data_IF_322306229196
#
_entry.id   IF_322306229196
#
_cell.length_a   1.000
_cell.length_b   1.000
_cell.length_c   1.000
_cell.angle_alpha   90.00
_cell.angle_beta   90.00
_cell.angle_gamma   90.00
#
_symmetry.space_group_name_H-M   'P 1'
#
loop_
_entity.id
_entity.type
_entity.pdbx_description
1 polymer ?
#
# COMPACT_ATOMS: atom_id res chain seq x y z
N UNK A 1 42.71 -52.34 -2.62
CA UNK A 1 41.60 -51.98 -3.66
C UNK A 1 40.56 -50.84 -3.41
N UNK A 2 40.14 -51.29 -1.97
CA UNK A 2 39.07 -49.94 -1.81
C UNK A 2 39.73 -48.73 -0.95
N UNK A 3 40.70 -48.76 -0.34
CA UNK A 3 41.69 -47.71 -0.25
C UNK A 3 42.22 -46.68 -0.95
N UNK A 4 42.34 -47.34 -2.34
CA UNK A 4 42.58 -46.54 -3.69
C UNK A 4 41.16 -45.91 -4.20
N UNK A 5 40.74 -46.45 -3.98
CA UNK A 5 39.11 -45.75 -4.22
C UNK A 5 38.48 -44.40 -3.54
N UNK A 6 39.11 -44.83 -2.51
CA UNK A 6 38.36 -43.77 -1.43
C UNK A 6 39.64 -42.65 -1.31
N UNK A 7 40.64 -42.81 -1.11
CA UNK A 7 41.84 -41.95 -1.76
C UNK A 7 41.06 -41.11 -3.00
N UNK A 8 40.73 -41.63 -4.07
CA UNK A 8 40.29 -40.94 -5.39
C UNK A 8 39.19 -40.31 -5.37
N UNK A 9 38.38 -40.45 -4.67
CA UNK A 9 36.91 -40.06 -4.36
C UNK A 9 36.86 -38.77 -3.26
N UNK A 10 38.29 -39.07 -2.60
CA UNK A 10 38.47 -37.58 -1.76
C UNK A 10 39.25 -36.51 -2.32
N UNK A 11 40.09 -36.83 -3.35
CA UNK A 11 40.78 -36.25 -3.65
C UNK A 11 39.80 -35.12 -5.44
N UNK A 12 39.01 -35.94 -5.56
CA UNK A 12 38.11 -35.59 -6.37
C UNK A 12 36.87 -34.64 -5.72
N UNK A 13 36.53 -34.75 -4.77
CA UNK A 13 35.42 -33.73 -3.66
C UNK A 13 36.76 -32.95 -2.96
N UNK A 14 37.97 -32.67 -3.05
CA UNK A 14 38.79 -31.52 -2.63
C UNK A 14 38.77 -30.90 -3.90
N UNK A 15 39.08 -31.73 -5.09
CA UNK A 15 39.27 -30.47 -5.97
C UNK A 15 37.94 -28.91 -6.32
N UNK A 16 36.52 -30.25 -6.42
CA UNK A 16 35.57 -29.42 -6.77
C UNK A 16 35.49 -28.24 -5.67
N UNK A 17 35.80 -28.64 -4.57
CA UNK A 17 35.38 -27.41 -3.23
C UNK A 17 36.87 -26.52 -3.76
N UNK A 18 38.21 -26.76 -3.83
CA UNK A 18 38.66 -25.51 -4.03
C UNK A 18 38.30 -24.85 -5.52
N UNK A 19 38.02 -26.09 -6.44
CA UNK A 19 37.57 -24.79 -7.77
C UNK A 19 36.24 -23.90 -7.26
N UNK A 20 35.74 -24.63 -6.29
CA UNK A 20 33.97 -23.36 -6.25
C UNK A 20 34.67 -22.12 -5.31
N UNK A 21 35.49 -22.29 -4.47
CA UNK A 21 35.95 -21.67 -3.35
C UNK A 21 36.84 -20.27 -3.89
N UNK A 22 37.12 -21.02 -5.32
CA UNK A 22 38.40 -20.16 -6.02
C UNK A 22 37.26 -19.74 -7.17
N UNK A 23 35.89 -19.74 -7.57
CA UNK A 23 35.38 -19.13 -8.88
C UNK A 23 34.17 -18.29 -7.52
N UNK A 24 34.05 -18.42 -6.45
CA UNK A 24 33.53 -17.41 -5.22
C UNK A 24 34.64 -16.31 -5.17
N UNK A 25 35.29 -16.48 -4.96
CA UNK A 25 36.66 -15.31 -4.40
C UNK A 25 36.65 -14.28 -6.01
N UNK A 26 37.32 -15.28 -6.90
CA UNK A 26 37.30 -14.57 -8.23
C UNK A 26 35.78 -13.75 -8.91
N UNK A 27 34.55 -13.87 -8.59
CA UNK A 27 33.54 -13.18 -8.71
C UNK A 27 33.11 -12.37 -7.50
N UNK A 28 33.91 -12.19 -6.47
CA UNK A 28 33.56 -11.34 -5.56
C UNK A 28 34.82 -10.04 -6.23
N UNK A 29 35.98 -10.57 -6.53
CA UNK A 29 36.57 -9.64 -6.89
C UNK A 29 36.57 -9.04 -7.89
N UNK A 30 35.37 -9.60 -8.95
CA UNK A 30 35.32 -8.82 -10.10
C UNK A 30 33.77 -7.58 -9.77
N UNK A 31 33.43 -8.41 -9.12
CA UNK A 31 32.25 -7.54 -8.30
C UNK A 31 32.98 -6.43 -8.01
N UNK A 32 33.80 -6.19 -7.34
CA UNK A 32 34.47 -4.84 -6.27
C UNK A 32 35.26 -4.17 -6.98
N UNK A 33 36.21 -5.09 -8.26
CA UNK A 33 36.88 -4.01 -9.44
C UNK A 33 35.66 -2.99 -10.05
N UNK A 34 34.75 -3.79 -10.33
CA UNK A 34 33.67 -3.01 -11.21
C UNK A 34 33.28 -1.80 -10.59
N UNK A 35 32.98 -2.11 -9.33
CA UNK A 35 32.56 -1.28 -8.44
C UNK A 35 33.12 -0.04 -7.96
N UNK A 36 34.85 -0.42 -7.98
CA UNK A 36 35.98 0.68 -7.86
C UNK A 36 36.01 1.40 -8.73
N UNK A 37 35.50 1.19 -10.59
CA UNK A 37 35.78 1.89 -11.50
C UNK A 37 34.76 2.64 -12.22
N UNK A 38 33.15 2.10 -11.75
CA UNK A 38 32.63 3.11 -11.65
C UNK A 38 32.35 4.28 -10.65
N UNK A 39 32.84 3.89 -9.61
CA UNK A 39 33.51 5.17 -8.30
C UNK A 39 34.32 6.41 -8.78
N UNK A 40 35.49 5.38 -9.64
CA UNK A 40 36.00 6.42 -10.09
C UNK A 40 35.90 7.35 -11.14
N UNK A 41 34.81 6.91 -12.27
CA UNK A 41 33.62 7.47 -12.93
C UNK A 41 33.09 8.54 -12.07
N UNK A 42 32.73 8.43 -11.01
CA UNK A 42 31.53 9.28 -10.50
C UNK A 42 32.18 10.17 -9.81
N UNK A 43 33.82 9.57 -9.44
CA UNK A 43 34.27 11.38 -8.99
C UNK A 43 35.01 12.19 -9.66
N UNK A 44 35.21 11.47 -10.76
CA UNK A 44 36.16 12.54 -12.05
C UNK A 44 34.23 13.18 -12.55
N UNK A 45 33.57 13.10 -12.79
CA UNK A 45 32.53 13.21 -12.81
C UNK A 45 31.65 14.72 -11.90
N UNK A 46 31.54 13.98 -11.03
CA UNK A 46 31.24 15.32 -9.45
C UNK A 46 32.48 16.12 -9.40
N UNK A 47 33.53 16.01 -9.74
CA UNK A 47 35.12 16.75 -9.74
C UNK A 47 34.74 18.14 -10.79
N UNK A 48 33.82 17.26 -11.95
CA UNK A 48 33.70 18.27 -12.74
C UNK A 48 32.35 19.34 -12.94
N UNK A 49 31.90 18.77 -12.16
CA UNK A 49 30.63 19.44 -11.70
C UNK A 49 30.34 20.70 -10.22
N UNK A 50 31.74 20.76 -9.32
CA UNK A 50 31.87 21.43 -8.65
C UNK A 50 32.79 22.98 -9.42
N UNK A 51 32.65 22.86 -10.71
CA UNK A 51 32.90 24.64 -11.04
C UNK A 51 32.05 25.46 -10.71
N UNK A 52 31.16 25.31 -10.09
CA UNK A 52 30.03 26.37 -9.62
C UNK A 52 29.79 26.47 -7.98
N UNK A 53 31.32 27.10 -7.75
CA UNK A 53 31.08 27.30 -5.99
C UNK A 53 29.41 28.67 -6.38
N UNK A 54 28.92 28.48 -6.66
CA UNK A 54 28.11 29.78 -6.31
C UNK A 54 27.15 29.25 -4.90
N UNK A 55 26.72 30.63 -3.83
CA UNK A 55 25.83 30.56 -3.21
C UNK A 55 24.72 31.00 -3.73
N UNK A 56 24.29 30.25 -4.77
CA UNK A 56 23.06 29.81 -5.42
C UNK A 56 21.70 30.75 -4.77
N UNK A 57 21.32 31.58 -4.79
CA UNK A 57 20.18 32.05 -3.93
C UNK A 57 18.78 32.03 -5.25
N UNK A 58 18.79 30.80 -5.88
CA UNK A 58 18.12 30.78 -6.52
C UNK A 58 16.56 29.91 -5.87
N UNK A 59 15.45 30.40 -5.63
CA UNK A 59 14.22 30.09 -4.84
C UNK A 59 14.22 28.74 -4.94
N UNK A 60 14.68 28.13 -4.15
CA UNK A 60 14.58 26.52 -4.11
C UNK A 60 13.42 25.99 -4.50
N UNK A 61 13.06 25.62 -5.87
CA UNK A 61 12.24 24.90 -6.24
C UNK A 61 11.40 23.69 -5.16
N UNK A 62 10.20 23.68 -5.39
CA UNK A 62 9.33 22.78 -4.31
C UNK A 62 9.52 21.31 -4.84
N UNK A 63 9.77 19.94 -3.76
CA UNK A 63 10.24 18.77 -4.39
C UNK A 63 9.33 18.52 -5.11
N UNK A 64 9.87 17.31 -5.23
CA UNK A 64 8.60 16.38 -5.93
C UNK A 64 8.79 15.03 -5.09
N UNK A 65 7.59 14.97 -4.29
CA UNK A 65 7.71 13.59 -3.34
C UNK A 65 7.69 12.32 -4.12
N UNK A 66 7.97 11.06 -3.70
CA UNK A 66 8.20 10.00 -4.72
C UNK A 66 7.33 8.92 -3.02
N UNK A 67 6.40 8.16 -3.44
CA UNK A 67 5.76 7.30 -2.30
C UNK A 67 6.17 5.94 -2.84
N UNK A 68 6.87 4.99 -2.24
CA UNK A 68 7.65 3.71 -1.96
C UNK A 68 6.67 2.91 -0.74
N UNK A 69 5.93 1.90 -0.85
CA UNK A 69 4.97 1.38 -0.22
C UNK A 69 3.71 0.86 -0.33
N UNK A 70 3.47 -0.51 0.59
CA UNK A 70 2.50 -1.29 -0.36
C UNK A 70 1.19 -0.35 -0.31
N UNK A 71 0.25 -1.23 -0.75
CA UNK A 71 -0.80 -0.41 -0.68
C UNK A 71 -1.72 -0.63 0.47
N UNK A 72 -2.55 0.57 0.87
CA UNK A 72 -3.06 0.96 2.02
C UNK A 72 -1.84 0.49 3.39
N UNK A 73 -0.56 1.21 3.30
CA UNK A 73 0.36 1.61 4.09
C UNK A 73 0.15 3.14 4.93
N UNK A 74 -0.65 3.65 4.07
CA UNK A 74 -0.99 5.20 4.89
C UNK A 74 0.09 6.17 3.64
N UNK A 75 0.14 5.50 2.44
CA UNK A 75 0.92 6.87 1.83
C UNK A 75 0.59 8.71 1.58
N UNK A 76 -0.83 8.44 1.65
CA UNK A 76 -1.17 9.82 1.70
C UNK A 76 -0.98 10.43 2.47
N UNK A 77 -1.76 9.84 3.77
CA UNK A 77 -1.59 10.58 4.65
C UNK A 77 -0.13 10.81 5.31
N UNK A 78 0.65 10.24 5.17
CA UNK A 78 2.34 10.19 5.06
C UNK A 78 2.94 11.41 4.18
N UNK A 79 2.03 11.66 3.09
CA UNK A 79 2.89 12.80 2.41
C UNK A 79 2.06 13.76 2.79
N UNK A 80 0.85 13.70 3.12
CA UNK A 80 0.08 15.07 4.18
C UNK A 80 0.78 15.49 5.04
N UNK A 81 1.39 14.29 6.21
CA UNK A 81 1.75 14.99 7.11
C UNK A 81 3.74 15.63 6.61
N UNK A 82 4.38 15.72 5.58
CA UNK A 82 5.12 15.79 5.21
C UNK A 82 5.39 17.25 4.90
N UNK A 83 3.91 17.36 4.03
CA UNK A 83 3.72 18.90 3.36
C UNK A 83 3.29 19.85 4.40
N UNK A 84 2.61 18.97 5.47
CA UNK A 84 2.28 20.48 6.92
C UNK A 84 3.90 20.63 7.30
N UNK A 85 4.36 19.89 7.45
CA UNK A 85 5.88 19.69 8.25
C UNK A 85 6.69 21.00 7.69
N UNK A 86 6.60 20.62 6.31
CA UNK A 86 7.40 21.96 5.30
C UNK A 86 6.87 23.30 5.01
N UNK A 87 5.36 22.94 5.76
CA UNK A 87 4.74 24.47 5.24
C UNK A 87 4.13 24.73 3.98
N UNK A 88 3.73 23.50 3.65
CA UNK A 88 2.75 23.40 2.62
C UNK A 88 1.59 22.85 2.71
N UNK A 89 0.63 23.77 2.01
CA UNK A 89 -0.75 23.00 2.57
C UNK A 89 -1.08 21.66 1.49
N UNK A 90 -1.71 20.74 2.64
CA UNK A 90 -2.12 19.13 1.99
C UNK A 90 -3.15 19.46 0.89
N UNK A 91 -4.41 20.40 1.32
CA UNK A 91 -5.46 19.99 0.52
C UNK A 91 -5.29 21.40 -0.90
N UNK A 92 -4.11 22.26 -0.74
CA UNK A 92 -3.70 22.36 -2.09
C UNK A 92 -2.93 21.71 -3.39
N UNK A 93 -2.65 20.96 -2.83
CA UNK A 93 -1.92 19.64 -3.49
C UNK A 93 -2.59 18.51 -3.77
N UNK A 94 -3.53 17.76 -2.61
CA UNK A 94 -4.02 16.95 -3.07
C UNK A 94 -5.89 17.50 -3.99
N UNK A 95 -6.31 18.96 -3.42
CA UNK A 95 -7.54 18.82 -4.22
C UNK A 95 -7.19 19.58 -6.09
N UNK A 96 -5.72 20.00 -6.54
CA UNK A 96 -5.25 20.50 -7.72
C UNK A 96 -4.95 19.17 -8.55
N UNK A 97 -5.29 18.16 -8.03
CA UNK A 97 -4.60 16.90 -8.85
C UNK A 97 -3.66 16.62 -8.89
N UNK A 98 -3.24 17.08 -7.87
CA UNK A 98 -1.14 16.69 -7.95
C UNK A 98 -0.92 15.74 -7.71
N UNK A 99 -1.70 15.03 -6.81
CA UNK A 99 -1.13 13.42 -6.99
C UNK A 99 -1.17 12.65 -7.40
N UNK A 100 -0.74 12.38 -8.37
CA UNK A 100 -0.50 11.20 -9.67
C UNK A 100 -0.51 9.84 -9.02
N UNK A 101 -1.50 9.19 -8.97
CA UNK A 101 -1.95 7.57 -8.71
C UNK A 101 -2.25 7.19 -9.96
N UNK A 102 -1.71 5.59 -10.08
CA UNK A 102 -2.29 5.09 -11.10
C UNK A 102 -3.73 4.63 -10.22
N UNK A 103 -4.41 4.46 -9.16
CA UNK A 103 -5.58 5.12 -9.03
C UNK A 103 -6.57 5.19 -8.56
N UNK A 104 -6.06 6.72 -9.05
CA UNK A 104 -6.90 8.01 -9.59
C UNK A 104 -7.28 8.10 -11.06
N UNK A 105 -7.03 7.13 -11.81
CA UNK A 105 -7.24 6.81 -13.37
C UNK A 105 -8.45 6.40 -13.25
N UNK A 106 -9.46 7.42 -13.91
CA UNK A 106 -11.03 6.96 -14.00
C UNK A 106 -11.36 5.41 -14.78
N UNK A 107 -10.70 5.06 -15.76
CA UNK A 107 -10.90 3.89 -15.93
C UNK A 107 -10.19 2.45 -15.27
N UNK A 108 -9.31 2.61 -14.01
CA UNK A 108 -9.15 1.71 -13.27
C UNK A 108 -9.83 0.96 -12.29
N UNK A 109 -10.83 1.31 -11.94
CA UNK A 109 -12.16 1.18 -10.77
C UNK A 109 -13.30 1.54 -11.46
N UNK A 110 -13.83 0.46 -11.50
CA UNK A 110 -15.25 0.53 -12.68
C UNK A 110 -16.40 0.63 -10.85
N UNK A 111 -17.25 1.75 -10.57
CA UNK A 111 -18.27 0.89 -9.76
C UNK A 111 -19.32 0.31 -9.98
N UNK A 112 -19.97 -0.33 -9.04
CA UNK A 112 -21.54 -1.24 -9.31
C UNK A 112 -21.48 -0.91 -8.25
N UNK A 113 -22.75 -1.05 -7.97
CA UNK A 113 -23.76 -1.28 -7.11
C UNK A 113 -23.91 -3.24 -6.37
N UNK A 114 -23.29 -2.92 -5.01
CA UNK A 114 -23.13 -4.12 -3.97
C UNK A 114 -24.06 -5.60 -4.56
N UNK A 115 -25.53 -4.96 -4.75
CA UNK A 115 -26.38 -6.04 -4.96
C UNK A 115 -26.09 -6.53 -6.39
N UNK A 116 -26.08 -6.07 -7.50
CA UNK A 116 -25.56 -6.33 -8.63
C UNK A 116 -24.45 -7.23 -8.68
N UNK A 117 -23.37 -6.82 -7.86
CA UNK A 117 -21.99 -7.44 -7.82
C UNK A 117 -22.42 -8.69 -7.24
N UNK A 118 -22.89 -8.93 -5.85
CA UNK A 118 -23.23 -9.96 -5.51
C UNK A 118 -24.64 -10.77 -6.13
N UNK A 119 -24.92 -10.52 -7.32
CA UNK A 119 -25.99 -10.98 -7.79
C UNK A 119 -26.36 -10.34 -9.45
N UNK A 120 -24.99 -10.92 -10.27
CA UNK A 120 -24.27 -10.84 -11.58
C UNK A 120 -26.02 -10.95 -12.16
N UNK A 121 -26.70 -11.90 -12.06
CA UNK A 121 -27.43 -12.84 -12.74
C UNK A 121 -28.79 -11.59 -13.14
N UNK A 122 -28.95 -10.79 -11.46
CA UNK A 122 -30.16 -9.52 -11.62
C UNK A 122 -29.86 -8.76 -12.55
N UNK A 123 -30.37 -8.23 -13.64
CA UNK A 123 -30.91 -6.54 -14.35
C UNK A 123 -29.39 -5.97 -13.88
N UNK A 124 -28.50 -6.77 -14.83
CA UNK A 124 -27.36 -5.18 -14.99
C UNK A 124 -27.44 -4.72 -16.30
N UNK A 125 -28.02 -3.80 -16.28
CA UNK A 125 -28.66 -2.77 -17.57
C UNK A 125 -27.53 -1.29 -17.95
N UNK A 126 -27.63 -1.38 -19.00
CA UNK A 126 -26.58 -0.26 -19.67
C UNK A 126 -26.55 1.11 -18.61
N UNK A 127 -27.59 0.91 -18.05
CA UNK A 127 -28.01 2.49 -17.38
C UNK A 127 -27.47 2.20 -15.18
N UNK A 128 -27.39 1.03 -15.35
CA UNK A 128 -26.94 0.49 -14.05
C UNK A 128 -25.74 -0.92 -13.67
N UNK A 129 -24.68 0.09 -14.23
CA UNK A 129 -23.10 -0.10 -13.93
C UNK A 129 -22.74 -1.60 -15.25
N UNK A 130 -23.16 -1.96 -16.28
CA UNK A 130 -23.16 -2.57 -16.80
C UNK A 130 -21.89 -1.91 -18.27
N UNK A 131 -21.41 -1.32 -17.85
CA UNK A 131 -20.78 -0.74 -19.01
C UNK A 131 -19.32 -1.34 -19.64
N UNK A 132 -19.20 -0.94 -20.60
CA UNK A 132 -18.19 -1.32 -21.18
C UNK A 132 -16.76 -1.37 -20.74
N UNK A 133 -16.02 -2.01 -20.40
CA UNK A 133 -14.31 -2.40 -19.89
C UNK A 133 -13.49 -1.84 -20.86
N UNK A 134 -12.08 -1.42 -20.34
CA UNK A 134 -11.17 -1.39 -21.41
C UNK A 134 -10.47 -2.36 -21.91
N UNK A 135 -11.38 -3.75 -21.72
CA UNK A 135 -10.69 -5.18 -22.16
C UNK A 135 -11.53 -5.13 -22.91
N UNK A 136 -12.87 -4.86 -23.10
CA UNK A 136 -13.33 -4.98 -24.60
C UNK A 136 -14.76 -5.78 -24.36
N UNK A 137 -14.83 -6.22 -22.60
CA UNK A 137 -15.99 -6.73 -22.36
C UNK A 137 -16.57 -6.16 -21.67
N UNK A 138 -18.52 -6.50 -21.41
CA UNK A 138 -18.87 -5.90 -20.44
C UNK A 138 -18.55 -5.71 -19.09
N UNK A 139 -18.83 -5.03 -18.01
CA UNK A 139 -18.86 -5.65 -16.07
C UNK A 139 -19.66 -6.92 -16.13
N UNK A 140 -20.94 -6.94 -16.82
CA UNK A 140 -21.50 -8.81 -16.92
C UNK A 140 -20.39 -9.66 -17.15
N UNK A 141 -20.22 -9.61 -18.50
CA UNK A 141 -19.46 -10.62 -19.29
C UNK A 141 -18.38 -11.22 -18.11
N UNK A 142 -17.74 -9.84 -17.30
CA UNK A 142 -16.68 -10.15 -16.73
C UNK A 142 -17.26 -11.23 -15.29
N UNK A 143 -17.90 -10.04 -14.09
CA UNK A 143 -18.86 -11.06 -13.80
C UNK A 143 -19.01 -12.56 -13.40
N UNK A 144 -19.01 -12.90 -14.76
CA UNK A 144 -19.73 -14.54 -15.59
C UNK A 144 -18.49 -15.32 -16.10
N UNK A 145 -17.65 -14.31 -16.06
CA UNK A 145 -16.10 -15.15 -16.30
C UNK A 145 -15.43 -15.77 -16.11
N UNK A 146 -14.88 -17.36 -15.80
CA UNK A 146 -14.19 -18.27 -14.67
C UNK A 146 -12.94 -17.41 -14.45
N UNK A 147 -12.26 -16.90 -15.72
CA UNK A 147 -11.07 -15.92 -15.08
C UNK A 147 -10.87 -15.08 -14.23
N UNK A 148 -12.16 -14.60 -14.07
CA UNK A 148 -11.70 -13.48 -12.65
C UNK A 148 -12.33 -13.95 -11.60
N UNK A 149 -12.88 -15.05 -11.84
CA UNK A 149 -13.80 -15.62 -10.65
C UNK A 149 -12.88 -15.48 -9.52
N UNK A 150 -11.79 -15.88 -8.90
CA UNK A 150 -11.13 -16.02 -7.95
C UNK A 150 -11.06 -14.85 -7.14
N UNK A 151 -10.82 -13.47 -7.74
CA UNK A 151 -10.93 -11.87 -7.48
C UNK A 151 -12.25 -12.06 -6.93
N UNK A 152 -12.85 -11.98 -7.93
CA UNK A 152 -14.06 -11.39 -7.26
C UNK A 152 -15.38 -12.46 -6.89
N UNK A 153 -14.84 -13.44 -6.66
CA UNK A 153 -15.52 -14.20 -5.32
C UNK A 153 -14.69 -13.95 -4.07
N UNK A 154 -13.43 -13.83 -3.78
CA UNK A 154 -12.39 -13.30 -3.00
C UNK A 154 -13.42 -12.19 -2.11
N UNK A 155 -13.65 -10.77 -3.48
CA UNK A 155 -14.45 -9.85 -2.76
C UNK A 155 -16.09 -10.20 -2.44
N UNK A 156 -16.51 -11.02 -3.26
CA UNK A 156 -17.78 -11.50 -2.84
C UNK A 156 -18.31 -12.26 -1.13
N UNK A 157 -17.13 -12.83 -0.84
CA UNK A 157 -16.96 -13.73 0.93
C UNK A 157 -16.81 -12.77 1.72
N UNK A 158 -15.71 -11.55 1.19
CA UNK A 158 -15.48 -10.66 2.27
C UNK A 158 -16.76 -9.25 2.73
N UNK A 159 -17.53 -9.62 1.40
CA UNK A 159 -18.67 -8.70 2.02
C UNK A 159 -20.03 -8.98 2.44
N UNK A 160 -19.64 -10.88 2.06
CA UNK A 160 -20.85 -11.45 2.57
C UNK A 160 -20.75 -11.62 4.35
N UNK A 161 -19.37 -12.05 4.73
CA UNK A 161 -18.69 -11.66 5.73
C UNK A 161 -19.50 -10.85 6.68
N UNK A 162 -18.48 -9.28 6.29
CA UNK A 162 -18.73 -8.19 6.98
C UNK A 162 -20.28 -7.54 6.91
N UNK A 163 -21.26 -8.13 6.05
CA UNK A 163 -22.46 -7.81 6.50
C UNK A 163 -23.53 -8.98 7.20
N UNK A 164 -22.57 -9.96 7.98
CA UNK A 164 -23.36 -11.01 8.72
C UNK A 164 -24.41 -12.00 8.00
N UNK A 165 -23.68 -12.37 6.55
CA UNK A 165 -24.71 -12.97 5.90
C UNK A 165 -23.84 -14.11 5.67
N UNK A 166 -22.44 -14.24 6.20
CA UNK A 166 -21.56 -15.65 6.09
C UNK A 166 -21.45 -15.92 7.38
N UNK A 167 -20.99 -16.82 7.96
CA UNK A 167 -20.53 -17.23 9.47
C UNK A 167 -19.02 -17.07 9.27
N UNK A 168 -18.45 -17.27 10.83
CA UNK A 168 -16.92 -17.39 10.43
C UNK A 168 -16.08 -18.39 10.27
N UNK A 169 -16.91 -19.60 10.26
CA UNK A 169 -16.34 -20.52 9.33
C UNK A 169 -16.90 -21.25 8.43
N UNK A 170 -17.97 -20.24 7.42
CA UNK A 170 -18.15 -20.84 6.00
C UNK A 170 -17.08 -19.96 5.47
N UNK A 171 -16.83 -18.81 5.90
CA UNK A 171 -16.03 -17.56 4.94
C UNK A 171 -14.54 -18.34 5.24
N UNK A 172 -14.41 -19.06 6.45
CA UNK A 172 -12.85 -19.28 6.79
C UNK A 172 -12.68 -20.73 5.86
N UNK A 173 -13.82 -21.49 5.75
CA UNK A 173 -13.79 -22.78 4.52
C UNK A 173 -13.87 -22.26 3.28
N UNK A 174 -14.59 -21.12 2.53
CA UNK A 174 -14.39 -20.59 1.26
C UNK A 174 -12.75 -19.78 1.10
N UNK A 175 -12.08 -19.15 1.38
CA UNK A 175 -11.31 -18.50 1.61
C UNK A 175 -10.06 -19.85 1.49
N UNK A 176 -10.37 -21.01 2.55
CA UNK A 176 -9.01 -21.99 2.36
C UNK A 176 -9.30 -22.78 1.16
N UNK A 177 -10.66 -23.52 0.41
CA UNK A 177 -10.84 -23.81 -0.75
C UNK A 177 -10.35 -22.94 -2.00
N UNK A 178 -10.42 -21.20 -1.97
CA UNK A 178 -9.53 -20.98 -2.97
C UNK A 178 -8.55 -20.99 -2.95
N UNK A 179 -7.56 -20.85 -1.85
CA UNK A 179 -6.09 -21.00 -1.46
C UNK A 179 -5.87 -22.17 -1.95
N UNK A 180 -6.50 -23.79 -1.36
CA UNK A 180 -6.35 -24.96 -2.41
C UNK A 180 -6.32 -25.01 -3.38
N UNK A 181 -7.20 -24.42 -4.20
CA UNK A 181 -7.63 -24.85 -5.95
C UNK A 181 -7.03 -24.14 -6.75
N UNK A 182 -6.59 -22.78 -6.48
CA UNK A 182 -5.89 -22.17 -7.27
C UNK A 182 -4.50 -22.53 -7.81
N UNK A 183 -4.30 -24.00 -8.14
CA UNK A 183 -3.76 -24.70 -9.37
C UNK A 183 -2.23 -24.69 -9.27
N UNK A 184 -1.70 -24.04 -7.84
CA UNK A 184 -0.08 -23.61 -7.74
C UNK A 184 0.51 -25.23 -7.88
N UNK A 185 1.77 -25.18 -9.07
CA UNK A 185 3.01 -26.00 -9.56
C UNK A 185 3.48 -25.97 -7.92
N UNK A 186 4.15 -24.75 -7.65
CA UNK A 186 5.21 -24.70 -6.57
C UNK A 186 4.76 -24.69 -5.30
N UNK A 187 5.29 -25.80 -4.12
CA UNK A 187 5.11 -25.46 -2.84
C UNK A 187 4.80 -24.55 -2.09
N UNK A 188 5.91 -23.18 -2.48
CA UNK A 188 6.34 -22.23 -2.27
C UNK A 188 5.15 -21.13 -2.30
N UNK A 189 4.59 -20.87 -3.42
CA UNK A 189 3.39 -20.37 -3.99
C UNK A 189 1.95 -20.58 -3.36
N UNK A 190 1.60 -21.64 -3.18
CA UNK A 190 1.06 -22.67 -2.21
C UNK A 190 0.69 -22.04 -0.31
N UNK A 191 2.01 -22.09 -0.49
CA UNK A 191 2.53 -21.72 1.31
C UNK A 191 2.17 -20.09 1.27
N UNK A 192 2.36 -19.79 0.39
CA UNK A 192 2.15 -18.09 0.47
C UNK A 192 0.58 -17.78 0.69
N UNK A 193 0.01 -18.69 -0.35
CA UNK A 193 -1.27 -18.50 -0.24
C UNK A 193 -2.03 -18.30 0.90
N UNK A 194 -2.17 -19.62 1.36
CA UNK A 194 -2.35 -20.10 2.72
C UNK A 194 -2.46 -19.45 3.55
N UNK A 195 -1.00 -18.67 4.01
CA UNK A 195 -0.56 -17.38 4.47
C UNK A 195 -1.23 -16.35 4.77
N UNK A 196 -1.55 -16.01 3.37
CA UNK A 196 -2.60 -14.86 3.09
C UNK A 196 -3.78 -15.18 3.44
N UNK A 197 -4.67 -16.13 3.14
CA UNK A 197 -5.44 -16.59 3.81
C UNK A 197 -6.36 -16.51 4.73
N UNK A 198 -5.09 -17.07 5.79
CA UNK A 198 -5.43 -16.68 7.37
C UNK A 198 -5.35 -15.95 7.63
N UNK A 199 -4.58 -14.66 7.32
CA UNK A 199 -4.65 -12.77 7.68
C UNK A 199 -5.71 -12.45 6.86
N UNK A 200 -6.07 -12.63 5.94
CA UNK A 200 -7.22 -12.02 5.23
C UNK A 200 -8.78 -12.70 5.99
N UNK A 201 -9.05 -13.63 6.91
CA UNK A 201 -9.52 -14.24 7.69
C UNK A 201 -9.87 -13.86 8.79
N UNK A 202 -8.36 -13.49 9.56
CA UNK A 202 -8.10 -12.59 10.72
C UNK A 202 -8.49 -11.00 10.49
N UNK A 203 -7.79 -10.35 9.42
CA UNK A 203 -8.45 -9.35 9.46
C UNK A 203 -9.94 -8.82 9.04
N UNK A 204 -10.68 -9.98 8.72
CA UNK A 204 -12.07 -9.45 7.86
C UNK A 204 -12.80 -9.51 9.74
N UNK A 205 -12.52 -10.49 10.54
CA UNK A 205 -13.21 -10.61 11.35
C UNK A 205 -13.54 -9.27 12.57
N UNK A 206 -11.89 -8.85 12.63
CA UNK A 206 -11.16 -7.59 13.41
C UNK A 206 -12.53 -6.78 12.66
N UNK A 207 -12.32 -6.59 11.24
CA UNK A 207 -13.55 -4.78 10.73
C UNK A 207 -14.75 -5.45 11.01
N UNK A 208 -15.55 -6.49 10.87
CA UNK A 208 -16.52 -7.02 10.52
C UNK A 208 -16.79 -6.73 12.77
N UNK A 209 -16.64 -6.89 13.49
CA UNK A 209 -16.46 -6.63 15.06
C UNK A 209 -16.76 -5.59 15.37
N UNK A 210 -15.51 -4.35 14.70
CA UNK A 210 -15.55 -3.24 14.74
C UNK A 210 -16.59 -2.48 14.18
N UNK A 211 -17.09 -2.92 12.89
CA UNK A 211 -18.41 -2.69 12.26
C UNK A 211 -19.75 -2.75 13.30
N UNK A 212 -19.81 -3.96 13.60
CA UNK A 212 -20.72 -4.17 14.80
C UNK A 212 -20.83 -3.61 15.92
N UNK A 213 -19.73 -3.53 16.38
CA UNK A 213 -19.39 -2.07 17.91
C UNK A 213 -20.06 -1.11 17.61
N UNK A 214 -19.39 -0.40 16.33
CA UNK A 214 -19.76 0.88 15.99
C UNK A 214 -21.40 1.11 15.91
N UNK A 215 -21.99 0.25 15.00
CA UNK A 215 -23.79 0.22 15.33
C UNK A 215 -24.25 0.25 16.43
N UNK A 216 -23.92 -0.80 17.14
CA UNK A 216 -24.10 -0.76 18.42
C UNK A 216 -24.06 0.35 19.67
N UNK A 217 -23.16 1.10 19.45
CA UNK A 217 -22.63 2.38 19.86
C UNK A 217 -24.04 3.42 19.37
N UNK A 218 -24.02 3.41 18.36
CA UNK A 218 -24.76 4.27 17.84
C UNK A 218 -26.15 3.94 18.10
N UNK A 219 -26.55 3.26 18.21
CA UNK A 219 -28.24 2.74 18.88
C UNK A 219 -28.46 2.89 20.30
N UNK A 220 -27.50 2.31 21.05
CA UNK A 220 -27.07 2.91 22.76
C UNK A 220 -27.06 4.48 22.99
N UNK A 221 -26.59 4.95 22.25
CA UNK A 221 -26.32 6.63 22.50
C UNK A 221 -27.47 7.60 21.80
N UNK A 222 -28.71 7.27 21.27
CA UNK A 222 -29.53 7.69 20.77
C UNK A 222 -30.60 8.35 22.15
N UNK A 223 -29.90 8.30 23.64
CA UNK A 223 -30.83 8.83 24.30
C UNK A 223 -31.88 9.98 24.17
N UNK A 224 -32.86 9.84 24.18
CA UNK A 224 -33.52 11.08 24.04
C UNK A 224 -33.01 12.40 24.45
N UNK A 225 -32.45 13.16 23.65
CA UNK A 225 -32.28 14.73 23.90
C UNK A 225 -33.57 15.07 24.48
N UNK A 226 -33.68 14.81 25.72
CA UNK A 226 -34.82 15.47 26.80
C UNK A 226 -34.64 16.50 26.80
N UNK A 227 -35.77 17.67 25.62
CA UNK A 227 -35.48 18.67 25.46
C UNK A 227 -35.51 19.54 26.94
N UNK A 228 -34.69 19.93 27.67
CA UNK A 228 -34.58 21.08 28.96
C UNK A 228 -35.65 22.03 28.94
N UNK A 229 -36.62 21.81 28.92
CA UNK A 229 -38.07 22.25 29.05
C UNK A 229 -37.55 22.89 30.87
N UNK A 230 -37.21 24.14 30.72
CA UNK A 230 -37.09 25.30 31.59
C UNK A 230 -37.10 24.36 33.36
N UNK A 231 -35.70 24.47 33.67
CA UNK A 231 -35.41 24.41 35.41
C UNK A 231 -36.63 25.71 36.00
N UNK A 232 -36.96 25.12 36.50
CA UNK A 232 -37.71 25.36 37.28
C UNK A 232 -37.17 25.09 38.45
N UNK A 233 -36.53 25.90 39.17
CA UNK A 233 -35.86 26.21 40.82
C UNK A 233 -36.88 25.76 41.74
N UNK A 234 -36.88 24.11 41.79
CA UNK A 234 -37.69 23.79 43.15
C UNK A 234 -36.49 24.07 44.35
N UNK A 235 -37.19 24.69 45.60
CA UNK A 235 -36.33 25.08 46.63
C UNK A 235 -36.66 23.26 47.38
N UNK A 236 -35.36 23.18 47.84
CA UNK A 236 -35.45 21.60 48.61
C UNK A 236 -34.50 22.08 49.84
N UNK A 237 -34.94 22.57 51.00
CA UNK A 237 -34.12 22.34 51.98
C UNK A 237 -33.61 21.01 51.99
N UNK A 238 -33.13 20.58 53.12
CA UNK A 238 -32.01 19.16 53.07
C UNK A 238 -32.64 18.95 54.17
N UNK A 239 -33.52 17.74 54.44
CA UNK A 239 -33.84 16.99 55.96
C UNK A 239 -33.55 15.71 55.45
N UNK A 240 -32.67 15.80 56.12
CA UNK A 240 -31.89 14.21 56.14
C UNK A 240 -32.74 13.18 56.68
N UNK A 241 -33.47 12.30 56.47
CA UNK A 241 -33.95 11.10 56.69
C UNK A 241 -33.13 9.66 55.94
N UNK A 242 -32.41 9.03 56.77
CA UNK A 242 -32.33 7.72 56.10
C UNK A 242 -33.27 7.00 56.19
N UNK A 243 -34.17 6.68 55.14
CA UNK A 243 -34.90 5.08 54.94
C UNK A 243 -34.36 4.29 54.23
N UNK A 244 -33.98 3.13 54.53
CA UNK A 244 -34.10 2.23 53.95
C UNK A 244 -34.46 1.71 52.48
N UNK A 245 -33.33 1.67 51.19
CA UNK A 245 -33.90 1.84 50.13
C UNK A 245 -34.16 -0.03 49.90
N UNK A 246 -35.49 -0.34 50.24
CA UNK A 246 -35.73 -1.45 49.63
C UNK A 246 -35.49 -2.27 47.91
N UNK A 247 -33.87 -2.73 47.39
CA UNK A 247 -34.26 -3.21 46.16
C UNK A 247 -35.30 -3.95 46.05
N UNK A 248 -36.10 -3.57 45.18
CA UNK A 248 -37.47 -4.38 44.37
C UNK A 248 -37.21 -5.34 43.44
N UNK A 249 -36.48 -6.31 43.83
CA UNK A 249 -36.42 -7.63 42.92
C UNK A 249 -37.17 -7.90 41.60
N UNK A 250 -37.93 -7.05 40.87
CA UNK A 250 -38.87 -7.34 39.76
C UNK A 250 -37.92 -6.90 38.46
N UNK A 251 -36.89 -8.09 38.15
CA UNK A 251 -36.39 -7.95 36.53
C UNK A 251 -37.29 -8.52 36.14
N UNK A 252 -38.56 -8.44 35.20
CA UNK A 252 -39.17 -9.21 34.57
C UNK A 252 -38.01 -9.91 33.52
N UNK A 253 -37.72 -11.19 33.28
CA UNK A 253 -36.61 -11.50 32.40
C UNK A 253 -37.58 -11.53 30.67
N UNK A 254 -38.91 -10.85 30.81
CA UNK A 254 -39.49 -11.02 29.40
C UNK A 254 -38.94 -9.80 28.10
N UNK A 255 -38.30 -8.69 28.83
CA UNK A 255 -37.61 -7.80 27.85
C UNK A 255 -36.20 -7.84 27.60
N UNK A 256 -36.20 -9.27 27.08
CA UNK A 256 -34.65 -9.27 26.73
C UNK A 256 -34.84 -9.01 25.20
N UNK A 257 -34.01 -7.29 24.73
CA UNK A 257 -34.37 -6.88 23.80
C UNK A 257 -34.32 -7.54 22.50
N UNK A 258 -35.33 -8.09 21.64
CA UNK A 258 -34.98 -8.73 20.70
C UNK A 258 -33.83 -7.81 20.01
N UNK A 259 -33.25 -8.90 19.51
CA UNK A 259 -31.88 -8.55 18.75
C UNK A 259 -32.27 -7.93 17.51
N UNK A 260 -32.70 -6.77 17.36
CA UNK A 260 -32.83 -6.59 15.91
C UNK A 260 -31.40 -6.83 14.78
N UNK A 261 -31.80 -8.25 14.25
CA UNK A 261 -30.61 -8.17 12.47
C UNK A 261 -30.03 -6.92 12.60
N UNK A 262 -29.01 -6.54 12.45
CA UNK A 262 -28.28 -5.22 11.59
C UNK A 262 -28.18 -5.40 10.75
N UNK A 263 -28.65 -4.51 9.85
CA UNK A 263 -29.18 -4.26 8.22
C UNK A 263 -27.60 -4.39 7.71
N UNK A 264 -27.62 -5.46 6.73
CA UNK A 264 -26.28 -4.71 5.98
C UNK A 264 -25.60 -3.51 5.27
N UNK A 265 -26.35 -2.73 5.15
CA UNK A 265 -26.24 -1.37 5.44
C UNK A 265 -25.52 -0.90 6.22
N UNK A 266 -25.78 -0.96 7.25
CA UNK A 266 -25.40 -0.09 8.85
C UNK A 266 -23.88 -1.18 9.27
N UNK A 267 -23.47 -1.91 8.31
CA UNK A 267 -22.38 -2.73 8.91
C UNK A 267 -21.23 -2.16 7.46
N UNK A 268 -21.52 -2.04 6.11
CA UNK A 268 -21.01 -1.11 4.66
C UNK A 268 -22.35 -0.25 4.15
N UNK A 269 -20.73 1.05 4.78
CA UNK A 269 -21.32 2.12 4.73
C UNK A 269 -21.08 2.76 2.92
N UNK A 270 -20.70 1.90 2.26
CA UNK A 270 -20.85 2.45 0.87
C UNK A 270 -22.07 1.48 0.22
N UNK A 271 -23.02 1.60 -0.79
CA UNK A 271 -23.79 0.89 -1.60
C UNK A 271 -23.45 0.15 -2.84
N UNK A 272 -21.81 0.23 -3.24
CA UNK A 272 -20.77 0.05 -4.37
C UNK A 272 -19.50 -0.55 -4.16
N UNK A 273 -19.50 -1.44 -4.85
CA UNK A 273 -18.16 -2.72 -5.12
C UNK A 273 -17.51 -1.39 -6.04
N UNK A 274 -16.36 -0.95 -5.95
CA UNK A 274 -15.11 -0.56 -7.63
C UNK A 274 -14.16 -1.68 -7.53
N UNK A 275 -14.40 -2.49 -9.09
CA UNK A 275 -13.62 -3.14 -9.50
C UNK A 275 -12.90 -2.86 -9.84
N UNK A 276 -11.28 -3.49 -9.82
CA UNK A 276 -9.94 -3.11 -10.52
C UNK A 276 -10.00 -3.70 -11.90
N UNK A 277 -10.01 -2.64 -12.72
CA UNK A 277 -9.60 -3.56 -13.78
C UNK A 277 -7.92 -3.64 -14.46
N UNK A 278 -7.36 -4.25 -14.30
CA UNK A 278 -5.94 -4.18 -14.39
C UNK A 278 -5.25 -4.05 -15.51
N UNK A 279 -6.36 -4.43 -16.97
CA UNK A 279 -6.20 -4.24 -18.40
C UNK A 279 -5.91 -3.09 -17.94
N UNK A 280 -6.50 -2.05 -17.60
CA UNK A 280 -6.56 -0.12 -18.08
C UNK A 280 -4.91 0.33 -17.31
N UNK A 281 -4.80 -0.63 -16.49
CA UNK A 281 -3.00 -0.18 -16.22
C UNK A 281 -2.08 -0.27 -17.39
N UNK A 282 -2.16 -1.48 -18.38
CA UNK A 282 -1.33 -2.01 -19.13
C UNK A 282 -2.15 -1.08 -20.72
N UNK A 283 -2.74 -1.09 -21.11
CA UNK A 283 -3.58 -0.51 -21.90
C UNK A 283 -2.78 1.06 -22.02
N UNK A 284 -1.98 1.71 -21.45
CA UNK A 284 -1.47 2.73 -21.50
C UNK A 284 -1.75 3.41 -20.35
N UNK A 285 -2.48 2.95 -19.48
CA UNK A 285 -2.30 3.93 -18.01
C UNK A 285 -1.61 4.72 -17.43
N UNK A 286 -0.28 3.63 -17.48
CA UNK A 286 1.34 4.26 -17.25
C UNK A 286 1.49 5.19 -18.15
N UNK A 287 1.52 5.19 -19.22
CA UNK A 287 1.65 6.25 -20.09
C UNK A 287 1.05 7.71 -19.99
N UNK A 288 -0.40 7.46 -19.78
CA UNK A 288 -1.54 8.32 -19.09
C UNK A 288 -1.06 9.04 -18.18
N UNK A 289 -0.41 8.47 -17.12
CA UNK A 289 -0.02 9.10 -15.63
C UNK A 289 1.33 9.83 -16.08
N UNK A 290 2.40 9.23 -16.50
CA UNK A 290 3.64 9.31 -17.46
C UNK A 290 3.37 11.13 -17.72
N UNK A 291 2.61 11.29 -18.95
CA UNK A 291 2.31 12.37 -19.49
C UNK A 291 2.09 13.73 -18.61
N UNK A 292 0.63 12.75 -18.00
CA UNK A 292 -0.04 13.55 -17.00
C UNK A 292 0.88 14.57 -16.24
N UNK A 293 1.75 14.01 -15.46
CA UNK A 293 3.35 14.41 -14.57
C UNK A 293 4.07 15.02 -15.01
N UNK A 294 4.90 15.11 -16.95
CA UNK A 294 5.61 16.24 -17.18
C UNK A 294 4.45 17.16 -17.84
N UNK A 295 3.14 17.10 -17.97
CA UNK A 295 2.42 18.36 -18.06
C UNK A 295 2.28 19.16 -16.95
N UNK A 296 1.96 18.52 -15.72
CA UNK A 296 1.76 19.04 -14.11
C UNK A 296 3.04 19.56 -14.26
N UNK A 297 4.52 19.34 -14.42
CA UNK A 297 5.43 19.81 -13.58
C UNK A 297 6.16 20.89 -14.86
N UNK A 298 5.13 21.20 -16.28
CA UNK A 298 5.86 22.14 -16.85
C UNK A 298 4.88 23.41 -16.21
N UNK A 299 3.74 22.65 -15.64
CA UNK A 299 2.24 23.71 -15.70
C UNK A 299 2.40 24.35 -13.98
N UNK A 300 3.04 23.69 -13.60
CA UNK A 300 2.95 24.22 -11.77
C UNK A 300 3.99 25.12 -11.44
N UNK A 301 3.42 26.10 -10.74
CA UNK A 301 4.54 26.90 -10.10
C UNK A 301 5.87 26.24 -9.38
N UNK A 302 7.20 26.64 -9.62
CA UNK A 302 8.29 26.22 -8.76
C UNK A 302 8.10 26.15 -7.22
N UNK A 303 7.09 26.66 -6.68
CA UNK A 303 7.04 26.80 -5.29
C UNK A 303 5.83 25.89 -4.89
N UNK A 304 5.22 24.77 -5.80
CA UNK A 304 4.01 24.35 -5.90
C UNK A 304 4.79 22.56 -5.63
N UNK A 305 4.58 21.70 -4.57
CA UNK A 305 5.07 20.40 -4.43
C UNK A 305 3.96 19.56 -5.29
N UNK A 306 4.89 18.85 -5.84
CA UNK A 306 4.65 17.40 -6.74
C UNK A 306 4.66 16.19 -6.06
N UNK A 307 3.45 15.46 -6.51
CA UNK A 307 3.51 13.53 -5.74
C UNK A 307 3.30 12.87 -6.82
N UNK A 308 4.44 11.80 -6.74
CA UNK A 308 4.20 10.68 -7.71
C UNK A 308 3.60 9.59 -6.66
N UNK A 309 2.49 9.36 -6.33
CA UNK A 309 1.69 8.58 -5.36
C UNK A 309 1.57 6.92 -5.80
N UNK A 310 2.26 6.83 -6.87
CA UNK A 310 2.20 5.16 -6.94
C UNK A 310 2.77 4.20 -5.64
N UNK A 311 2.72 2.68 -5.68
CA UNK A 311 2.97 1.42 -4.93
C UNK A 311 4.05 2.00 -5.05
N UNK A 312 5.09 2.30 -6.87
CA UNK A 312 6.44 2.03 -6.34
C UNK A 312 7.18 1.01 -6.30
N UNK A 313 6.80 -0.28 -6.60
CA UNK A 313 7.65 -1.86 -5.70
C UNK A 313 9.12 -2.21 -6.83
N UNK A 314 9.60 -1.28 -7.41
CA UNK A 314 10.94 -1.46 -8.36
C UNK A 314 11.42 -0.11 -8.38
N UNK A 315 12.89 -0.10 -8.46
CA UNK A 315 13.80 0.91 -9.54
C UNK A 315 13.08 1.88 -10.85
N UNK A 316 12.57 1.01 -11.75
CA UNK A 316 12.33 1.30 -12.97
C UNK A 316 10.91 2.08 -12.74
N UNK A 317 10.53 1.58 -11.93
CA UNK A 317 8.57 2.11 -11.77
C UNK A 317 8.60 3.95 -11.13
N UNK A 318 10.10 4.35 -10.43
CA UNK A 318 10.04 5.67 -10.19
C UNK A 318 11.06 6.46 -11.06
N UNK A 319 12.04 5.44 -11.61
CA UNK A 319 13.22 6.11 -12.31
C UNK A 319 12.66 7.03 -13.28
N UNK A 320 11.39 6.87 -13.68
CA UNK A 320 10.89 8.20 -14.68
C UNK A 320 10.29 9.32 -14.15
N UNK A 321 10.36 9.23 -13.16
CA UNK A 321 9.49 10.26 -12.28
C UNK A 321 10.91 11.14 -11.47
N UNK A 322 12.64 10.36 -11.81
CA UNK A 322 13.87 10.81 -10.89
C UNK A 322 14.26 11.62 -12.59
N UNK A 323 14.30 10.70 -13.63
CA UNK A 323 14.16 11.40 -14.88
C UNK A 323 14.02 13.08 -15.17
N UNK A 324 12.41 12.81 -15.15
CA UNK A 324 11.69 14.31 -15.05
C UNK A 324 12.39 15.17 -14.38
N UNK A 325 12.26 14.92 -12.79
CA UNK A 325 12.83 15.79 -11.51
C UNK A 325 14.48 16.41 -12.18
N UNK A 326 15.35 15.54 -12.62
CA UNK A 326 16.39 15.95 -13.23
C UNK A 326 16.38 17.30 -14.15
N UNK A 327 15.76 16.45 -15.28
CA UNK A 327 15.27 17.70 -16.51
C UNK A 327 14.52 18.89 -16.40
N UNK A 328 13.90 19.27 -14.80
CA UNK A 328 13.38 20.51 -14.64
C UNK A 328 13.64 21.05 -13.18
N UNK A 329 14.86 20.52 -13.25
CA UNK A 329 15.65 21.30 -11.60
C UNK A 329 15.20 21.06 -10.29
N UNK A 330 14.21 20.23 -10.17
CA UNK A 330 13.32 19.72 -8.76
C UNK A 330 14.08 19.31 -7.80
N UNK A 331 14.20 19.18 -6.72
CA UNK A 331 14.58 18.33 -6.15
C UNK A 331 13.69 16.95 -5.20
N UNK A 332 13.96 15.83 -5.16
CA UNK A 332 13.17 14.99 -5.31
C UNK A 332 13.02 14.16 -3.52
N UNK A 333 11.92 14.38 -2.92
CA UNK A 333 11.88 13.33 -1.38
C UNK A 333 11.44 12.02 -1.43
N UNK A 334 11.83 10.58 -0.92
CA UNK A 334 10.92 9.34 -0.99
C UNK A 334 10.12 9.95 0.29
N UNK A 335 9.16 9.31 -0.16
CA UNK A 335 8.43 8.62 0.96
C UNK A 335 8.31 7.13 1.19
N UNK A 336 8.81 6.83 1.89
CA UNK A 336 9.45 5.21 1.64
C UNK A 336 8.98 4.73 3.03
N UNK A 337 8.54 3.19 3.13
CA UNK A 337 8.55 1.64 3.54
C UNK A 337 9.40 1.73 4.80
N UNK A 338 8.92 1.64 6.20
CA UNK A 338 10.03 1.47 6.83
C UNK A 338 11.47 3.02 7.64
N UNK A 339 11.00 3.85 6.75
CA UNK A 339 11.78 5.55 6.80
C UNK A 339 10.37 6.28 7.63
N UNK A 340 9.57 7.12 6.64
CA UNK A 340 9.37 7.85 6.34
C UNK A 340 7.46 7.25 7.11
N UNK A 341 7.03 6.44 6.06
CA UNK A 341 6.31 5.29 6.71
C UNK A 341 6.16 4.07 7.26
N UNK A 342 4.86 3.96 8.34
CA UNK A 342 5.03 2.85 9.05
C UNK A 342 5.01 1.24 8.76
N UNK A 343 6.10 0.60 9.08
CA UNK A 343 6.33 -0.53 8.70
C UNK A 343 5.02 -1.60 9.15
N UNK A 344 4.54 -1.90 8.81
CA UNK A 344 3.02 -3.05 9.03
C UNK A 344 3.10 -3.95 8.44
N UNK A 345 2.25 -4.87 9.43
CA UNK A 345 2.51 -6.19 8.68
C UNK A 345 1.41 -6.45 8.13
N UNK A 346 1.26 -7.95 7.09
CA UNK A 346 0.35 -8.19 6.23
C UNK A 346 -1.06 -8.24 6.75
N UNK A 347 -1.24 -8.51 7.76
CA UNK A 347 -2.87 -8.49 8.47
C UNK A 347 -2.85 -6.87 8.55
N UNK A 348 -2.05 -6.26 9.03
CA UNK A 348 -2.76 -5.26 8.80
C UNK A 348 -3.32 -4.32 7.77
N UNK A 349 -2.12 -4.44 6.87
CA UNK A 349 -2.58 -3.64 5.65
C UNK A 349 -3.86 -4.46 4.72
N UNK A 350 -4.15 -6.00 5.08
CA UNK A 350 -4.95 -6.30 4.97
C UNK A 350 -7.02 -5.77 5.49
N UNK A 351 -6.32 -5.49 6.86
CA UNK A 351 -7.33 -5.26 7.66
C UNK A 351 -8.01 -3.94 7.08
N UNK A 352 -7.02 -2.72 7.03
CA UNK A 352 -6.68 -1.30 6.23
C UNK A 352 -7.62 -1.65 5.00
N UNK A 353 -7.69 -2.43 4.15
CA UNK A 353 -8.20 -2.99 2.95
C UNK A 353 -9.26 -2.61 3.26
N UNK A 354 -9.84 -3.84 3.95
CA UNK A 354 -10.85 -4.26 4.52
C UNK A 354 -11.91 -2.93 4.93
N UNK A 355 -11.53 -2.32 5.92
CA UNK A 355 -11.78 -1.16 6.73
C UNK A 355 -11.87 -0.19 5.67
N UNK A 356 -10.95 0.27 4.31
CA UNK A 356 -11.28 0.98 3.34
C UNK A 356 -12.14 1.25 2.17
N UNK A 357 -12.70 -0.55 1.86
CA UNK A 357 -13.52 -1.16 1.23
C UNK A 357 -15.29 -0.97 1.77
N UNK A 358 -15.43 -1.46 3.33
CA UNK A 358 -16.36 -0.65 3.88
C UNK A 358 -16.69 0.48 3.72
N UNK A 359 -15.77 1.60 3.75
CA UNK A 359 -16.08 2.98 3.99
C UNK A 359 -15.80 3.21 2.23
N UNK A 360 -15.70 2.72 1.39
CA UNK A 360 -15.93 3.57 0.19
C UNK A 360 -16.08 2.90 -1.01
N UNK A 361 -16.09 1.48 -0.86
CA UNK A 361 -16.09 0.67 -1.94
C UNK A 361 -14.76 -0.18 -2.85
N UNK A 362 -13.41 0.78 -2.62
CA UNK A 362 -12.33 0.37 -3.01
C UNK A 362 -11.75 -0.83 -2.46
N UNK A 363 -11.81 -1.87 -2.99
CA UNK A 363 -10.89 -3.31 -2.53
C UNK A 363 -9.47 -3.83 -3.21
N UNK A 364 -8.38 -3.72 -2.88
CA UNK A 364 -7.51 -4.66 -3.41
C UNK A 364 -7.29 -5.95 -3.46
N UNK A 365 -7.23 -7.39 -4.23
CA UNK A 365 -7.03 -8.28 -3.88
C UNK A 365 -5.65 -8.83 -2.64
N UNK A 366 -6.49 -9.31 -2.12
CA UNK A 366 -4.94 -9.88 -0.67
C UNK A 366 -3.95 -10.70 -1.51
N UNK A 367 -4.10 -11.10 -2.48
CA UNK A 367 -2.88 -11.71 -3.08
C UNK A 367 -1.78 -10.59 -4.24
N UNK A 368 -2.54 -9.40 -4.02
CA UNK A 368 -1.75 -8.37 -4.58
C UNK A 368 -1.04 -7.39 -3.84
N UNK A 369 -1.74 -7.17 -2.48
CA UNK A 369 -1.17 -6.65 -0.97
C UNK A 369 0.02 -7.66 -1.22
N UNK A 370 -0.25 -8.65 -0.72
CA UNK A 370 0.82 -9.70 -0.71
C UNK A 370 2.25 -9.64 -1.15
N UNK A 371 1.71 -9.51 -2.50
CA UNK A 371 2.71 -9.73 -3.51
C UNK A 371 3.45 -8.13 -3.86
N UNK A 372 2.88 -7.43 -3.16
CA UNK A 372 3.42 -5.63 -3.36
C UNK A 372 4.34 -5.72 -2.13
N UNK A 373 3.97 -6.48 -1.02
CA UNK A 373 4.56 -6.19 0.44
C UNK A 373 6.31 -7.05 -0.06
N UNK A 374 5.91 -8.01 -0.49
CA UNK A 374 7.20 -8.88 -0.60
C UNK A 374 8.11 -8.20 -1.34
N UNK A 375 7.46 -7.59 -1.98
CA UNK A 375 8.61 -6.78 -3.24
C UNK A 375 9.45 -5.37 -2.86
N UNK A 376 8.52 -4.85 -1.78
CA UNK A 376 8.93 -3.67 -1.26
C UNK A 376 9.45 -4.18 0.18
N UNK A 377 9.86 -4.84 0.67
CA UNK A 377 10.30 -5.62 1.45
C UNK A 377 11.93 -5.54 0.98
N UNK A 378 11.90 -6.73 -0.16
CA UNK A 378 13.36 -6.81 -1.13
C UNK A 378 13.64 -5.21 -1.65
N UNK A 379 12.95 -4.67 -2.16
CA UNK A 379 13.71 -3.21 -2.64
C UNK A 379 13.93 -2.14 -1.30
N UNK A 380 13.51 -2.23 -0.44
CA UNK A 380 13.73 -1.83 1.26
C UNK A 380 14.97 -1.94 1.38
N UNK A 381 15.48 -3.64 1.73
CA UNK A 381 16.75 -4.35 2.09
C UNK A 381 18.19 -4.17 1.11
N UNK A 382 17.40 -3.96 -0.14
CA UNK A 382 18.53 -3.92 -1.33
C UNK A 382 18.91 -2.15 -1.14
N UNK A 383 18.21 -1.92 -0.92
CA UNK A 383 18.07 0.24 -0.70
C UNK A 383 19.71 0.06 0.63
N UNK A 384 19.43 -0.46 1.97
CA UNK A 384 20.02 -0.74 3.30
C UNK A 384 20.94 -1.12 2.98
N UNK A 385 21.18 -2.24 2.21
CA UNK A 385 22.25 -2.50 1.55
C UNK A 385 23.55 -1.68 0.72
N UNK A 386 22.71 -0.61 -0.12
CA UNK A 386 23.55 -0.14 -0.63
C UNK A 386 23.82 1.16 -0.06
N UNK A 387 23.25 1.69 0.84
CA UNK A 387 23.63 2.23 2.05
C UNK A 387 24.21 2.34 3.37
N UNK A 388 24.88 0.66 2.73
CA UNK A 388 25.85 0.54 3.76
C UNK A 388 27.35 0.41 3.27
N UNK A 389 27.38 0.41 1.93
CA UNK A 389 28.09 0.39 1.17
C UNK A 389 28.74 1.78 0.93
N UNK A 390 27.41 2.98 0.79
CA UNK A 390 27.55 4.72 0.67
C UNK A 390 28.63 4.66 1.49
N UNK A 391 28.33 4.32 2.70
CA UNK A 391 28.69 5.14 4.17
C UNK A 391 29.91 5.16 4.37
N UNK A 392 31.13 3.54 4.35
CA UNK A 392 32.01 3.08 4.28
C UNK A 392 32.85 4.57 3.35
N UNK A 393 32.16 4.84 2.39
CA UNK A 393 33.09 5.88 1.24
C UNK A 393 32.92 7.17 1.44
N UNK A 394 31.90 7.69 2.13
CA UNK A 394 31.30 8.87 2.09
C UNK A 394 31.15 9.50 3.66
N UNK A 395 31.94 8.82 4.55
CA UNK A 395 31.94 9.87 6.13
C UNK A 395 32.55 11.53 5.97
N UNK A 396 31.28 12.06 6.15
CA UNK A 396 31.12 13.24 6.92
C UNK A 396 29.88 13.87 6.88
N UNK A 397 29.34 13.72 6.27
CA UNK A 397 28.25 14.95 6.22
C UNK A 397 26.94 14.29 6.76
N UNK A 398 26.23 14.29 7.96
CA UNK A 398 25.52 14.51 8.77
C UNK A 398 23.89 14.24 8.28
N UNK A 399 23.77 14.90 7.12
CA UNK A 399 21.98 15.39 6.62
C UNK A 399 20.89 15.32 5.99
N UNK A 400 21.90 14.35 5.14
CA UNK A 400 20.90 13.78 4.04
C UNK A 400 20.13 12.53 4.64
N UNK A 401 18.67 12.12 4.44
CA UNK A 401 18.21 10.59 4.30
C UNK A 401 19.46 9.75 3.61
N UNK A 402 19.77 9.13 4.15
CA UNK A 402 20.83 7.95 3.43
C UNK A 402 20.01 7.18 2.44
N UNK A 403 18.84 7.03 3.31
CA UNK A 403 17.63 5.81 2.32
C UNK A 403 17.76 6.53 0.96
N UNK A 404 17.38 7.87 0.79
CA UNK A 404 16.59 8.75 -0.35
C UNK A 404 17.59 8.51 -1.15
N UNK A 405 18.85 8.64 -1.24
CA UNK A 405 20.01 8.46 -2.22
C UNK A 405 20.49 7.00 -2.72
N UNK A 406 20.11 5.98 -1.63
CA UNK A 406 20.40 4.57 -2.19
C UNK A 406 18.87 4.25 -3.04
N UNK A 407 17.84 4.36 -2.47
CA UNK A 407 16.52 4.40 -3.75
C UNK A 407 16.87 4.97 -4.69
N UNK A 408 17.65 6.37 -4.95
CA UNK A 408 17.80 6.88 -6.31
C UNK A 408 18.90 6.01 -6.86
N UNK A 409 19.96 5.70 -6.25
CA UNK A 409 21.23 4.50 -6.93
C UNK A 409 20.76 3.49 -7.40
N UNK A 410 19.77 2.74 -6.14
CA UNK A 410 19.22 1.20 -7.23
C UNK A 410 18.28 1.71 -8.54
N UNK A 411 17.77 3.11 -8.65
CA UNK A 411 17.02 3.42 -10.13
C UNK A 411 18.26 4.21 -10.93
N UNK A 412 19.27 4.38 -10.73
CA UNK A 412 20.11 4.35 -11.52
C UNK A 412 20.83 6.38 -11.36
N UNK A 413 20.09 6.91 -10.54
CA UNK A 413 20.77 8.18 -10.07
C UNK A 413 21.57 8.57 -8.83
N UNK A 414 22.34 9.65 -9.26
CA UNK A 414 23.18 9.74 -8.03
C UNK A 414 22.26 11.10 -7.20
N UNK A 415 21.81 10.67 -5.81
CA UNK A 415 21.13 12.71 -5.46
C UNK A 415 22.32 12.95 -4.64
N UNK A 416 22.07 14.74 -4.95
CA UNK A 416 22.73 15.20 -3.78
C UNK A 416 22.10 15.68 -2.68
N UNK A 417 22.86 16.18 -1.35
CA UNK A 417 22.03 16.66 -0.34
C UNK A 417 20.83 17.35 -0.40
N UNK A 418 20.72 18.42 -1.23
CA UNK A 418 19.57 19.22 -1.39
C UNK A 418 18.82 18.00 -2.09
N UNK A 419 18.49 17.16 -2.32
CA UNK A 419 17.85 16.26 -3.05
C UNK A 419 17.33 16.58 -4.70
N UNK A 420 18.29 16.65 -5.33
CA UNK A 420 18.62 17.09 -6.79
C UNK A 420 19.33 15.49 -7.26
N UNK A 421 18.74 15.06 -8.59
CA UNK A 421 19.05 13.67 -8.99
C UNK A 421 19.58 13.81 -10.43
N UNK A 422 20.96 13.38 -10.70
CA UNK A 422 21.33 13.15 -11.97
C UNK A 422 21.48 11.59 -12.02
N UNK A 423 21.40 11.27 -13.68
CA UNK A 423 21.22 10.19 -14.48
C UNK A 423 22.46 9.47 -14.27
N UNK A 424 22.80 8.37 -13.69
CA UNK A 424 24.09 8.01 -13.70
C UNK A 424 24.36 6.49 -14.46
N UNK A 425 23.56 5.72 -14.80
CA UNK A 425 23.28 4.35 -15.20
C UNK A 425 21.71 3.92 -15.63
N UNK A 426 21.61 2.63 -15.90
CA UNK A 426 20.35 2.23 -16.24
C UNK A 426 19.64 2.01 -14.63
N UNK A 427 18.49 1.81 -14.29
CA UNK A 427 17.83 1.18 -13.66
C UNK A 427 18.16 0.14 -13.01
N UNK A 428 18.36 -0.90 -12.12
CA UNK A 428 18.69 -1.84 -11.85
C UNK A 428 17.45 -2.37 -11.55
N UNK A 429 17.47 -4.01 -12.22
CA UNK A 429 16.02 -4.65 -12.19
C UNK A 429 14.84 -4.16 -13.08
#
# INVERSE_FOLDING_TARGET
>A
MAIFQERQRMKSVLAILLTFQFFTIHAFFIHTASNQQRLHTLYETSSLKQLGDATNTHPKKAPIFITIGPPCSGKTDAVRNYLLAEGYDPDDVFTKDVDISLTSQSDVYHRIPIAQFLFPLTELSDGIGNQMLSSGCTVRDRLLDPAYDATDEEIRNVILRIAGRMTPQEFAQAIDRQALEAGDTKKFFKKRRIAVGKDLIQATEEVHLQAVSEVICSVHFQVPTVESGMAEELPYDIDDNEEDVQVTKDTNAADIPKVKLLSARELIKTPFVEIFVPQALFRGGIDKANKKFEQLLKEAPDDQPIVWGNTNTRPKEYAKALKTAEKVGRPVRFVAWGDSLPQVNRQELLRRNIARFRNSGKYIPAGAIAASLGRIEKLMNDAELEKEDFVQDWIRDEGSSSIDAALALLAGFQMTEGGFVFQIDEPRY
#
